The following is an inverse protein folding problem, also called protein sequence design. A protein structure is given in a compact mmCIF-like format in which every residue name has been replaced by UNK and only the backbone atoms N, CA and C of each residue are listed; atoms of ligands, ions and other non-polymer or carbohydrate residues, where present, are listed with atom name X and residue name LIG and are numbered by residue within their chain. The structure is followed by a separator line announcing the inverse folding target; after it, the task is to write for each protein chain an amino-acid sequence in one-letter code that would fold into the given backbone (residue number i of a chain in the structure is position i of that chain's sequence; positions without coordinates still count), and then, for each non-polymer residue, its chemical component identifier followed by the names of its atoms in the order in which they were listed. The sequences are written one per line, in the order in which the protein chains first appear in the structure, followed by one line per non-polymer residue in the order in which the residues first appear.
data_IF_836790277643
#
_entry.id   IF_836790277643
#
_cell.length_a   1.000
_cell.length_b   1.000
_cell.length_c   1.000
_cell.angle_alpha   90.00
_cell.angle_beta   90.00
_cell.angle_gamma   90.00
#
_symmetry.space_group_name_H-M   'P 1'
#
loop_
_entity.id
_entity.type
_entity.pdbx_description
1 polymer ?
#
# COMPACT_ATOMS: atom_id res chain seq x y z
N UNK A 1 -15.29 7.77 44.20
CA UNK A 1 -14.35 6.67 44.84
C UNK A 1 -13.07 7.12 45.84
N UNK A 2 -12.69 6.21 46.98
CA UNK A 2 -11.50 6.88 47.96
C UNK A 2 -10.13 7.32 47.01
N UNK A 3 -9.98 8.57 47.09
CA UNK A 3 -8.97 8.73 46.98
C UNK A 3 -7.50 8.58 47.86
N UNK A 4 -7.55 7.66 48.52
CA UNK A 4 -6.85 6.78 48.91
C UNK A 4 -6.14 5.64 48.36
N UNK A 5 -6.76 4.77 47.42
CA UNK A 5 -6.43 3.60 46.62
C UNK A 5 -5.18 3.53 46.26
N UNK A 6 -5.04 4.65 45.42
CA UNK A 6 -3.36 5.20 44.77
C UNK A 6 -2.28 3.95 45.56
N UNK A 7 -2.07 4.48 46.89
CA UNK A 7 -0.95 4.16 47.72
C UNK A 7 -1.26 2.59 48.61
N UNK A 8 -2.43 1.83 48.26
CA UNK A 8 -2.68 0.40 48.67
C UNK A 8 -1.38 -0.34 48.03
N UNK A 9 -1.19 -1.95 48.15
CA UNK A 9 -0.26 -2.59 47.51
C UNK A 9 -1.16 -3.03 46.01
N UNK A 10 -0.29 -3.36 44.89
CA UNK A 10 -0.62 -3.82 43.69
C UNK A 10 -0.88 -5.39 44.50
N UNK A 11 -2.62 -5.48 44.10
CA UNK A 11 -3.14 -7.15 44.23
C UNK A 11 -2.39 -8.20 43.44
N UNK A 12 -1.88 -8.79 43.72
CA UNK A 12 -0.56 -10.04 43.15
C UNK A 12 -1.45 -11.35 43.32
N UNK A 13 -1.47 -12.13 42.46
CA UNK A 13 -2.25 -13.40 42.27
C UNK A 13 -1.49 -14.34 43.69
N UNK A 14 -2.67 -15.59 43.44
CA UNK A 14 -2.99 -16.35 44.95
C UNK A 14 -1.18 -17.07 44.60
N UNK A 15 -1.14 -17.43 43.69
CA UNK A 15 0.68 -18.30 43.62
C UNK A 15 1.73 -17.52 43.55
N UNK A 16 1.80 -16.31 43.28
CA UNK A 16 2.66 -15.52 43.51
C UNK A 16 2.58 -15.04 45.07
N UNK A 17 1.66 -14.71 45.54
CA UNK A 17 1.80 -14.33 46.75
C UNK A 17 2.31 -16.03 47.68
N UNK A 18 2.19 -17.36 47.48
CA UNK A 18 2.68 -18.00 48.15
C UNK A 18 4.23 -18.47 47.66
N UNK A 19 4.41 -17.88 46.10
CA UNK A 19 5.82 -17.98 46.51
C UNK A 19 6.86 -16.74 46.96
N UNK A 20 6.08 -15.42 46.66
CA UNK A 20 6.78 -14.33 48.24
C UNK A 20 6.72 -14.79 49.40
N UNK A 21 6.09 -15.95 49.92
CA UNK A 21 6.26 -16.33 51.63
C UNK A 21 8.07 -16.72 51.72
N UNK A 22 8.77 -17.14 50.98
CA UNK A 22 10.20 -17.45 51.03
C UNK A 22 11.32 -16.06 50.79
N UNK A 23 10.48 -14.74 50.45
CA UNK A 23 11.18 -14.03 49.75
C UNK A 23 11.68 -12.91 51.23
N UNK A 24 12.67 -12.52 50.57
CA UNK A 24 13.05 -11.63 52.13
C UNK A 24 12.65 -10.21 51.44
N UNK A 25 11.94 -9.51 52.87
CA UNK A 25 11.52 -8.15 52.28
C UNK A 25 12.02 -7.27 52.16
N UNK A 26 13.04 -6.91 51.26
CA UNK A 26 13.95 -6.37 50.29
C UNK A 26 13.52 -6.82 48.62
N UNK A 27 13.79 -7.55 48.70
CA UNK A 27 13.27 -9.06 47.17
C UNK A 27 11.20 -8.64 47.13
N UNK A 28 10.62 -8.36 48.12
CA UNK A 28 9.10 -8.20 48.20
C UNK A 28 9.04 -6.90 48.01
N UNK A 29 9.66 -6.02 48.49
CA UNK A 29 10.08 -4.58 48.14
C UNK A 29 10.15 -4.13 46.73
N UNK A 30 11.27 -4.82 46.32
CA UNK A 30 11.93 -4.70 44.73
C UNK A 30 10.59 -5.45 44.03
N UNK A 31 9.64 -6.23 44.02
CA UNK A 31 8.67 -7.31 43.29
C UNK A 31 7.78 -6.04 43.53
N UNK A 32 7.31 -5.57 44.50
CA UNK A 32 6.07 -4.42 44.23
C UNK A 32 6.36 -3.42 43.75
N UNK A 33 7.47 -2.64 44.16
CA UNK A 33 8.33 -1.50 43.23
C UNK A 33 7.55 -1.75 41.48
N UNK A 34 8.60 -3.03 41.35
CA UNK A 34 8.28 -3.56 40.05
C UNK A 34 6.94 -3.21 39.01
N UNK A 35 6.53 -4.39 39.45
CA UNK A 35 4.81 -4.64 39.57
C UNK A 35 3.98 -3.05 39.20
N UNK A 36 4.45 -2.30 40.45
CA UNK A 36 3.84 -0.92 40.10
C UNK A 36 4.44 0.16 39.27
N UNK A 37 5.90 0.19 38.84
CA UNK A 37 6.03 0.55 37.47
C UNK A 37 5.60 -0.22 36.02
N UNK A 38 6.02 -1.54 35.74
CA UNK A 38 4.72 -2.24 34.79
C UNK A 38 3.65 -1.45 34.68
N UNK A 39 2.51 -1.30 35.97
CA UNK A 39 1.11 -1.08 35.82
C UNK A 39 1.33 0.47 35.02
N UNK A 40 2.27 1.58 36.01
CA UNK A 40 2.51 2.86 35.74
C UNK A 40 3.08 2.73 34.01
N UNK A 41 3.81 2.12 33.64
CA UNK A 41 3.53 2.12 32.15
C UNK A 41 2.85 1.44 31.17
N UNK A 42 2.37 0.40 31.81
CA UNK A 42 0.72 0.11 30.57
C UNK A 42 -0.05 1.86 30.65
N UNK A 43 -0.23 1.45 31.77
CA UNK A 43 -1.28 2.98 31.94
C UNK A 43 -1.00 4.28 31.14
N UNK A 44 0.17 4.43 31.13
CA UNK A 44 0.53 5.43 30.27
C UNK A 44 0.86 5.26 28.95
N UNK A 45 1.20 3.98 28.56
CA UNK A 45 0.81 3.67 27.17
C UNK A 45 -0.58 3.42 26.68
N UNK A 46 -1.70 3.04 27.77
CA UNK A 46 -3.42 2.50 27.73
C UNK A 46 -3.83 4.35 27.32
N UNK A 47 -2.76 5.46 28.42
CA UNK A 47 -3.58 6.48 28.27
C UNK A 47 -2.73 7.36 26.75
N UNK A 48 -1.81 7.17 26.21
CA UNK A 48 -1.50 7.54 24.96
C UNK A 48 -1.91 6.99 23.84
N UNK A 49 -2.13 5.32 23.62
CA UNK A 49 -2.85 4.46 22.34
C UNK A 49 -4.51 4.83 22.85
N UNK A 50 -5.39 4.55 23.93
CA UNK A 50 -6.41 4.57 23.33
C UNK A 50 -7.28 6.34 22.96
N UNK A 51 -8.24 6.30 22.44
CA UNK A 51 -8.79 6.99 22.37
C UNK A 51 -9.86 8.21 22.72
N UNK A 52 -9.17 7.96 24.36
CA UNK A 52 -10.24 8.93 25.50
C UNK A 52 -10.82 9.84 25.17
N UNK A 53 -9.94 10.90 24.30
CA UNK A 53 -10.80 12.25 23.71
C UNK A 53 -11.45 12.34 23.09
N UNK A 54 -12.39 10.79 22.28
CA UNK A 54 -12.73 10.62 21.07
C UNK A 54 -14.19 10.84 21.43
N UNK A 55 -14.72 12.26 21.17
CA UNK A 55 -16.53 12.72 21.56
C UNK A 55 -17.20 11.86 20.52
N UNK A 56 -16.85 10.61 19.63
CA UNK A 56 -17.68 10.52 18.93
C UNK A 56 -18.21 8.58 19.82
N UNK A 57 -16.99 8.21 20.67
CA UNK A 57 -17.19 7.58 21.35
C UNK A 57 -17.77 7.88 22.60
N UNK A 58 -17.52 8.74 23.22
CA UNK A 58 -17.96 9.53 24.36
C UNK A 58 -19.58 9.66 24.20
N UNK A 59 -19.84 10.07 23.26
CA UNK A 59 -21.37 10.71 22.49
C UNK A 59 -22.09 9.48 22.43
N UNK A 60 -21.15 8.07 21.76
CA UNK A 60 -21.74 6.48 21.92
C UNK A 60 -22.34 6.06 22.90
N UNK A 61 -22.27 6.42 24.29
CA UNK A 61 -22.56 6.03 25.69
C UNK A 61 -23.52 6.46 25.89
N UNK A 62 -24.69 7.39 25.00
CA UNK A 62 -26.07 7.42 24.82
C UNK A 62 -26.94 5.92 24.75
N UNK A 63 -26.31 5.21 23.81
CA UNK A 63 -26.18 3.72 23.53
C UNK A 63 -26.77 3.07 25.02
N UNK A 64 -26.16 3.32 26.29
CA UNK A 64 -26.18 2.72 27.57
C UNK A 64 -27.23 3.40 28.16
N UNK A 65 -28.62 2.48 28.51
CA UNK A 65 -29.57 3.39 28.82
C UNK A 65 -29.45 3.66 30.22
N UNK A 66 -28.20 3.94 31.49
CA UNK A 66 -28.12 4.68 31.75
C UNK A 66 -28.78 6.54 32.11
N UNK A 67 -29.87 6.52 32.84
CA UNK A 67 -30.47 7.91 33.23
C UNK A 67 -29.34 8.55 33.23
N UNK A 68 -28.84 9.50 32.01
CA UNK A 68 -28.42 10.69 31.97
C UNK A 68 -29.08 11.69 31.87
N UNK A 69 -29.04 13.14 32.18
CA UNK A 69 -30.00 14.25 31.67
C UNK A 69 -29.85 13.97 30.02
N UNK A 70 -31.44 14.06 29.53
CA UNK A 70 -32.00 14.32 28.28
C UNK A 70 -31.39 15.13 27.49
N UNK A 71 -31.32 16.54 28.20
CA UNK A 71 -30.46 17.38 27.50
C UNK A 71 -29.08 17.06 26.93
N UNK A 72 -28.69 16.38 27.85
CA UNK A 72 -26.84 16.32 27.56
C UNK A 72 -27.07 14.66 26.06
N UNK A 73 -28.18 13.86 26.14
CA UNK A 73 -28.05 12.83 26.10
C UNK A 73 -28.56 13.63 24.20
N UNK A 74 -29.15 14.63 24.21
CA UNK A 74 -29.94 15.02 22.64
C UNK A 74 -28.65 15.90 22.15
N UNK A 75 -27.45 16.36 23.18
CA UNK A 75 -26.66 17.22 22.56
C UNK A 75 -25.13 16.22 22.03
N UNK A 76 -25.35 14.88 22.47
CA UNK A 76 -24.51 13.45 21.73
C UNK A 76 -25.03 13.44 20.54
N UNK A 77 -26.25 13.26 20.70
CA UNK A 77 -27.30 12.22 19.20
C UNK A 77 -26.60 13.27 17.89
N UNK A 78 -27.31 14.48 18.59
CA UNK A 78 -27.16 15.74 17.20
C UNK A 78 -25.19 15.52 16.87
N UNK A 79 -24.40 15.96 17.87
CA UNK A 79 -22.93 15.62 17.45
C UNK A 79 -22.72 14.03 16.53
N UNK A 80 -23.30 13.02 17.19
CA UNK A 80 -23.36 11.68 16.25
C UNK A 80 -23.79 11.63 14.43
N UNK A 81 -24.97 12.36 15.06
CA UNK A 81 -25.35 12.61 13.48
C UNK A 81 -24.86 13.14 12.23
N UNK A 82 -24.15 14.55 13.22
CA UNK A 82 -23.32 15.55 12.50
C UNK A 82 -21.80 14.75 11.98
N UNK A 83 -21.64 13.49 12.54
CA UNK A 83 -20.18 12.86 12.54
C UNK A 83 -20.72 11.73 11.13
N UNK A 84 -21.95 11.13 11.30
CA UNK A 84 -22.60 10.38 10.19
C UNK A 84 -23.53 11.27 9.01
N UNK A 85 -23.32 11.94 8.06
CA UNK A 85 -24.24 12.40 7.88
C UNK A 85 -24.65 11.17 6.54
N UNK A 86 -23.91 9.95 6.45
CA UNK A 86 -24.08 8.85 5.31
C UNK A 86 -25.01 7.97 6.01
N UNK A 87 -25.25 8.06 7.17
CA UNK A 87 -26.53 7.55 8.06
C UNK A 87 -27.53 8.14 8.44
N UNK A 88 -27.30 9.37 8.42
CA UNK A 88 -28.31 10.48 8.68
C UNK A 88 -28.53 11.42 7.75
N UNK A 89 -29.49 12.03 7.02
CA UNK A 89 -29.12 13.19 6.01
C UNK A 89 -29.83 14.74 7.07
N UNK A 90 -28.96 15.83 6.69
CA UNK A 90 -29.25 16.70 7.74
C UNK A 90 -30.84 17.26 7.45
N UNK A 91 -31.18 17.19 6.76
CA UNK A 91 -32.81 16.92 6.91
C UNK A 91 -33.49 16.64 7.92
N UNK A 92 -32.76 15.22 8.31
CA UNK A 92 -33.50 13.87 8.81
C UNK A 92 -33.30 14.35 10.49
N UNK A 93 -32.59 15.13 11.05
CA UNK A 93 -31.27 15.61 12.37
C UNK A 93 -33.04 15.82 13.08
N UNK A 94 -33.55 16.86 12.68
CA UNK A 94 -34.93 17.25 13.71
C UNK A 94 -35.67 16.05 14.28
N UNK A 95 -35.90 15.14 12.98
CA UNK A 95 -36.98 14.06 12.99
C UNK A 95 -36.01 12.79 14.20
N UNK A 96 -34.94 12.79 13.82
CA UNK A 96 -34.16 11.86 14.86
C UNK A 96 -34.21 12.36 15.93
N UNK A 97 -33.94 13.35 16.48
CA UNK A 97 -34.05 14.09 17.41
C UNK A 97 -35.75 13.71 18.50
N UNK A 98 -36.69 14.39 17.47
CA UNK A 98 -38.01 13.54 18.10
C UNK A 98 -38.43 12.45 18.05
N UNK A 99 -37.52 11.40 17.24
CA UNK A 99 -37.85 10.04 17.49
C UNK A 99 -36.92 9.52 18.95
N UNK A 100 -36.08 10.42 19.19
CA UNK A 100 -35.29 9.86 21.14
C UNK A 100 -36.17 10.17 21.72
N UNK A 101 -37.00 11.80 21.76
CA UNK A 101 -37.79 12.49 22.88
C UNK A 101 -39.44 11.32 22.86
N UNK A 102 -39.34 10.85 21.81
CA UNK A 102 -40.74 10.06 21.74
C UNK A 102 -40.28 8.77 22.59
N UNK A 103 -39.20 7.85 22.18
CA UNK A 103 -39.09 7.36 23.09
C UNK A 103 -38.45 7.41 24.11
N UNK A 104 -38.15 7.95 24.65
CA UNK A 104 -37.67 8.53 26.20
C UNK A 104 -39.02 8.68 27.17
N UNK A 105 -40.27 9.17 26.29
CA UNK A 105 -40.80 9.25 26.68
C UNK A 105 -42.17 8.45 26.61
N UNK A 106 -42.25 7.44 26.09
CA UNK A 106 -42.82 5.97 25.60
C UNK A 106 -42.44 4.88 26.67
N UNK A 107 -41.65 5.28 27.89
CA UNK A 107 -41.43 4.72 28.74
C UNK A 107 -41.97 3.53 29.04
N UNK A 108 -42.08 2.47 28.74
CA UNK A 108 -42.72 1.33 29.23
C UNK A 108 -41.60 0.87 29.92
N UNK A 109 -41.81 1.05 31.32
CA UNK A 109 -41.25 0.44 32.62
C UNK A 109 -40.48 -1.42 32.36
N UNK A 110 -41.04 -1.77 31.48
CA UNK A 110 -40.82 -2.92 31.26
C UNK A 110 -39.53 -3.31 30.62
N UNK A 111 -39.38 -2.80 29.95
CA UNK A 111 -38.26 -2.56 28.35
C UNK A 111 -37.06 -2.16 29.27
N UNK A 112 -37.33 -1.67 30.29
CA UNK A 112 -36.07 -0.89 31.29
C UNK A 112 -35.77 -1.41 32.77
N UNK A 113 -36.61 -2.09 33.19
CA UNK A 113 -36.43 -2.95 34.52
C UNK A 113 -35.50 -3.93 33.86
N UNK A 114 -35.30 -4.56 32.78
CA UNK A 114 -33.68 -5.56 32.19
C UNK A 114 -32.37 -5.62 32.40
N UNK A 115 -32.39 -5.00 33.76
CA UNK A 115 -30.82 -5.02 34.22
C UNK A 115 -30.15 -6.35 34.09
N UNK A 116 -29.15 -6.14 33.01
CA UNK A 116 -28.06 -7.87 32.72
C UNK A 116 -28.01 -8.38 31.13
N UNK A 117 -29.29 -7.46 30.58
CA UNK A 117 -29.39 -7.86 28.53
C UNK A 117 -28.23 -6.86 28.22
N UNK A 118 -27.70 -7.87 27.18
CA UNK A 118 -26.32 -7.12 26.02
C UNK A 118 -27.09 -6.34 25.10
N UNK A 119 -26.39 -5.04 24.98
CA UNK A 119 -26.67 -3.94 24.74
C UNK A 119 -27.60 -4.20 23.10
N UNK A 120 -27.16 -4.61 22.44
CA UNK A 120 -27.99 -4.90 20.97
C UNK A 120 -29.07 -5.90 21.29
N UNK A 121 -29.27 -6.68 22.10
CA UNK A 121 -30.80 -7.59 22.36
C UNK A 121 -31.57 -6.47 22.88
N UNK A 122 -31.20 -5.47 23.58
CA UNK A 122 -32.06 -4.17 24.39
C UNK A 122 -32.57 -3.39 23.43
N UNK A 123 -31.67 -3.21 22.11
CA UNK A 123 -31.83 -2.17 20.80
C UNK A 123 -32.42 -2.97 20.24
N UNK A 124 -32.23 -4.35 19.60
CA UNK A 124 -33.06 -5.28 18.80
C UNK A 124 -34.53 -4.93 19.54
N UNK A 125 -34.74 -5.08 20.81
CA UNK A 125 -36.61 -5.10 21.00
C UNK A 125 -37.44 -3.95 20.96
N UNK A 126 -36.87 -2.86 20.95
CA UNK A 126 -37.21 -1.51 20.38
C UNK A 126 -37.33 -1.37 19.08
N UNK A 127 -36.12 -1.88 17.96
CA UNK A 127 -36.30 -2.05 16.61
C UNK A 127 -37.18 -2.97 15.92
N UNK A 128 -38.12 -3.59 17.00
CA UNK A 128 -39.10 -4.59 16.61
C UNK A 128 -40.64 -3.88 16.82
N UNK A 129 -40.56 -2.67 17.57
CA UNK A 129 -41.46 -2.08 18.13
C UNK A 129 -42.31 -1.18 16.37
N UNK A 130 -43.45 -1.64 16.41
CA UNK A 130 -44.27 -0.90 15.44
C UNK A 130 -45.23 0.14 15.92
N UNK A 131 -45.21 1.16 14.73
CA UNK A 131 -46.53 1.93 14.79
C UNK A 131 -47.82 1.63 14.61
N UNK A 132 -48.87 1.91 15.22
CA UNK A 132 -50.16 1.67 14.69
C UNK A 132 -50.62 1.01 12.86
N UNK A 133 -49.82 2.09 12.38
CA UNK A 133 -49.89 1.14 10.82
C UNK A 133 -49.00 0.59 10.30
N UNK A 134 -47.82 -0.60 11.38
CA UNK A 134 -47.22 -1.39 10.61
C UNK A 134 -46.04 -1.16 10.92
N UNK A 135 -45.42 0.15 10.20
CA UNK A 135 -44.55 0.64 10.17
C UNK A 135 -43.23 0.32 11.55
N UNK A 136 -42.12 0.86 11.19
CA UNK A 136 -41.40 0.57 12.65
C UNK A 136 -41.25 2.26 13.36
N UNK A 137 -41.28 2.13 14.13
CA UNK A 137 -41.98 2.99 15.65
C UNK A 137 -40.71 3.98 15.19
N UNK A 138 -39.59 3.83 15.60
CA UNK A 138 -38.12 4.36 15.53
C UNK A 138 -37.21 4.19 14.04
N UNK A 139 -37.48 4.29 12.88
CA UNK A 139 -36.97 4.09 12.07
C UNK A 139 -35.30 4.60 11.80
N UNK A 140 -35.29 5.84 11.98
CA UNK A 140 -33.89 7.00 12.15
C UNK A 140 -33.00 5.97 13.04
N UNK A 141 -33.74 6.51 14.32
CA UNK A 141 -32.70 5.88 15.48
C UNK A 141 -32.17 4.63 15.33
N UNK A 142 -33.22 3.01 14.57
CA UNK A 142 -32.74 2.16 14.24
C UNK A 142 -31.77 1.85 13.48
N UNK A 143 -31.68 2.95 12.63
CA UNK A 143 -30.47 2.94 11.40
C UNK A 143 -29.39 3.34 12.26
N UNK A 144 -29.35 4.53 13.04
CA UNK A 144 -28.57 5.21 14.00
C UNK A 144 -27.52 4.18 14.52
N UNK A 145 -28.50 3.58 15.33
CA UNK A 145 -27.81 2.57 16.75
C UNK A 145 -27.37 1.45 15.88
N UNK A 146 -27.96 0.95 14.79
CA UNK A 146 -27.53 -0.07 13.87
C UNK A 146 -26.33 0.08 13.54
N UNK A 147 -25.12 1.04 12.89
CA UNK A 147 -24.56 1.53 13.00
C UNK A 147 -23.74 2.17 13.84
N UNK A 148 -23.95 2.22 15.13
CA UNK A 148 -22.86 2.79 16.12
C UNK A 148 -22.61 1.00 16.80
N UNK A 149 -23.36 0.33 16.60
CA UNK A 149 -23.55 -1.48 17.64
C UNK A 149 -22.36 -2.09 16.30
N UNK A 150 -22.55 -1.64 15.15
CA UNK A 150 -21.05 -1.82 14.11
C UNK A 150 -19.97 -1.05 14.14
N UNK A 151 -19.90 -0.63 15.14
CA UNK A 151 -18.20 0.03 15.25
C UNK A 151 -17.47 -1.00 16.13
N UNK A 152 -16.16 -1.07 15.84
CA UNK A 152 -15.28 -2.02 16.28
C UNK A 152 -15.16 -1.32 17.54
N UNK A 153 -14.91 -2.26 18.31
CA UNK A 153 -14.81 -1.55 19.59
C UNK A 153 -13.26 -1.96 20.33
N UNK A 154 -12.80 -2.50 19.65
CA UNK A 154 -11.49 -2.33 19.88
C UNK A 154 -10.66 -4.04 18.97
N UNK A 155 -9.24 -3.92 18.89
CA UNK A 155 -8.46 -4.69 17.78
C UNK A 155 -8.61 -6.13 18.15
N UNK A 156 -9.11 -6.70 19.47
CA UNK A 156 -9.17 -8.05 19.71
C UNK A 156 -9.90 -9.20 18.64
N UNK A 157 -10.93 -8.18 17.86
CA UNK A 157 -11.29 -9.18 16.80
C UNK A 157 -10.32 -9.33 15.43
N UNK A 158 -9.84 -8.29 15.08
CA UNK A 158 -8.34 -8.27 14.45
C UNK A 158 -7.29 -9.23 14.87
N UNK A 159 -7.31 -9.21 16.07
CA UNK A 159 -5.98 -9.83 16.88
C UNK A 159 -6.57 -11.50 16.82
N UNK A 160 -7.84 -12.01 17.11
CA UNK A 160 -8.12 -13.24 16.91
C UNK A 160 -8.00 -13.93 15.69
N UNK A 161 -8.18 -12.74 14.70
CA UNK A 161 -8.15 -13.11 13.29
C UNK A 161 -6.37 -13.22 13.31
N UNK A 162 -4.96 -12.94 13.64
CA UNK A 162 -3.87 -13.04 13.43
C UNK A 162 -3.63 -14.40 14.14
N UNK A 163 -4.21 -14.60 15.29
CA UNK A 163 -3.82 -15.82 15.84
C UNK A 163 -4.03 -16.88 15.58
N UNK A 164 -5.44 -17.25 14.55
CA UNK A 164 -5.71 -18.05 13.53
C UNK A 164 -4.79 -18.13 12.42
N UNK A 165 -3.93 -17.05 12.23
CA UNK A 165 -3.22 -17.00 10.81
C UNK A 165 -1.28 -17.62 11.66
N UNK A 166 -1.57 -17.94 12.90
CA UNK A 166 -0.38 -18.70 13.44
C UNK A 166 0.05 -19.62 12.78
N UNK A 167 -0.67 -20.59 12.40
CA UNK A 167 -0.38 -21.75 11.72
C UNK A 167 0.19 -21.65 10.51
N UNK A 168 0.09 -20.97 9.91
CA UNK A 168 0.67 -20.56 8.31
C UNK A 168 1.74 -20.04 8.78
N UNK A 169 2.37 -19.07 9.54
CA UNK A 169 3.78 -18.57 9.99
C UNK A 169 4.34 -20.30 10.68
N UNK A 170 3.60 -20.60 11.74
CA UNK A 170 4.92 -22.02 12.06
C UNK A 170 4.98 -23.13 11.13
N UNK A 171 3.96 -23.25 10.18
CA UNK A 171 4.69 -24.36 9.34
C UNK A 171 5.06 -24.12 8.13
N UNK A 172 5.83 -23.03 7.82
CA UNK A 172 6.55 -22.56 6.78
C UNK A 172 5.16 -22.78 5.08
N UNK A 173 3.93 -22.62 5.48
CA UNK A 173 3.07 -22.64 4.30
C UNK A 173 3.57 -21.27 3.53
N UNK A 174 3.80 -21.47 2.41
CA UNK A 174 4.08 -19.96 1.31
C UNK A 174 2.79 -19.79 1.00
N UNK A 175 1.45 -19.46 1.28
CA UNK A 175 0.57 -18.92 1.08
C UNK A 175 0.98 -17.35 0.69
N UNK A 176 0.25 -16.97 -0.38
CA UNK A 176 -0.32 -15.65 -0.96
C UNK A 176 -0.84 -14.94 -0.48
N UNK A 177 -1.17 -13.73 -0.36
CA UNK A 177 -1.71 -13.23 1.18
C UNK A 177 -3.53 -12.88 0.21
N UNK A 178 -3.72 -13.34 -1.32
CA UNK A 178 -4.90 -13.48 -1.84
C UNK A 178 -5.76 -14.91 -1.30
N UNK A 179 -4.79 -15.61 -1.04
CA UNK A 179 -4.52 -17.64 -0.56
C UNK A 179 -5.39 -17.15 0.79
N UNK A 180 -4.52 -16.61 1.39
CA UNK A 180 -4.83 -16.35 3.01
C UNK A 180 -6.15 -15.34 3.31
N UNK A 181 -6.80 -14.48 2.64
CA UNK A 181 -7.86 -13.72 2.14
C UNK A 181 -9.37 -14.84 2.09
N UNK A 182 -8.71 -15.38 1.12
CA UNK A 182 -9.71 -16.32 0.46
C UNK A 182 -10.33 -17.51 1.60
N UNK A 183 -9.07 -17.92 2.35
CA UNK A 183 -9.52 -19.30 3.39
C UNK A 183 -9.89 -18.39 4.77
N UNK A 184 -9.75 -17.00 4.65
CA UNK A 184 -10.12 -16.55 6.11
C UNK A 184 -12.05 -16.25 5.43
N UNK A 185 -11.90 -15.63 4.65
CA UNK A 185 -13.19 -15.35 4.30
C UNK A 185 -14.16 -16.11 4.28
N UNK A 186 -14.07 -17.55 3.51
CA UNK A 186 -14.60 -18.82 3.69
C UNK A 186 -14.98 -19.24 5.12
N UNK A 187 -13.86 -19.21 5.80
CA UNK A 187 -13.98 -19.88 6.69
C UNK A 187 -15.36 -18.97 8.12
N UNK A 188 -14.85 -17.38 7.90
CA UNK A 188 -15.84 -16.61 8.22
C UNK A 188 -17.01 -16.70 7.76
N UNK A 189 -17.64 -16.76 6.78
CA UNK A 189 -18.82 -17.45 6.34
C UNK A 189 -19.32 -18.76 6.61
N UNK A 190 -18.77 -19.49 6.67
CA UNK A 190 -18.83 -20.76 6.96
C UNK A 190 -19.46 -20.71 9.27
N UNK A 191 -18.91 -19.59 9.22
CA UNK A 191 -18.94 -19.29 10.62
C UNK A 191 -20.48 -18.84 11.09
N UNK A 192 -20.97 -18.93 10.32
CA UNK A 192 -22.85 -18.10 10.14
C UNK A 192 -23.37 -19.56 10.42
N UNK A 193 -23.31 -20.59 10.08
CA UNK A 193 -23.97 -21.76 9.24
C UNK A 193 -22.96 -22.98 10.65
N UNK A 194 -22.48 -22.58 11.88
CA UNK A 194 -21.59 -23.50 12.76
C UNK A 194 -20.63 -24.15 12.58
N UNK A 195 -20.15 -24.13 11.09
CA UNK A 195 -18.87 -24.46 10.76
C UNK A 195 -19.54 -25.76 9.81
N UNK A 196 -21.06 -25.92 9.68
CA UNK A 196 -21.40 -27.06 8.86
C UNK A 196 -21.57 -26.34 7.05
N UNK A 197 -20.79 -27.04 6.42
CA UNK A 197 -20.90 -26.48 4.75
C UNK A 197 -22.26 -27.17 4.59
N UNK A 198 -22.90 -27.99 5.05
CA UNK A 198 -24.10 -28.26 4.22
C UNK A 198 -24.91 -27.12 4.46
N UNK A 199 -25.30 -26.51 5.51
CA UNK A 199 -26.07 -25.78 5.58
C UNK A 199 -26.13 -24.43 4.73
N UNK A 200 -24.78 -24.23 4.21
CA UNK A 200 -24.51 -23.28 3.65
C UNK A 200 -25.69 -23.45 1.82
N UNK A 201 -26.59 -22.29 2.12
CA UNK A 201 -27.24 -22.04 0.85
C UNK A 201 -25.94 -21.82 -0.32
N UNK A 202 -27.05 -22.75 -2.00
CA UNK A 202 -25.98 -22.26 -2.73
C UNK A 202 -26.80 -21.76 -3.90
N UNK A 203 -26.22 -20.17 -3.47
CA UNK A 203 -26.71 -19.32 -4.25
C UNK A 203 -26.29 -19.60 -6.03
N UNK A 204 -27.04 -18.96 -6.76
CA UNK A 204 -26.62 -18.35 -8.53
C UNK A 204 -25.45 -17.80 -8.61
N UNK A 205 -25.31 -17.31 -7.59
CA UNK A 205 -24.34 -16.40 -7.60
C UNK A 205 -22.83 -17.32 -7.60
N UNK A 206 -23.13 -18.15 -6.20
CA UNK A 206 -22.26 -18.73 -5.78
C UNK A 206 -21.44 -19.56 -7.04
N UNK A 207 -22.47 -20.52 -7.73
CA UNK A 207 -22.19 -21.09 -8.82
C UNK A 207 -21.71 -20.79 -9.94
N UNK A 208 -22.22 -19.65 -10.30
CA UNK A 208 -21.54 -18.93 -11.44
C UNK A 208 -19.93 -18.31 -10.46
N UNK A 209 -19.89 -17.81 -9.68
CA UNK A 209 -18.23 -17.92 -9.34
C UNK A 209 -17.77 -18.81 -9.47
N UNK A 210 -18.25 -19.93 -9.06
CA UNK A 210 -17.34 -20.99 -8.81
C UNK A 210 -17.00 -21.70 -10.25
N UNK A 211 -17.90 -21.74 -10.89
CA UNK A 211 -17.74 -21.75 -13.16
C UNK A 211 -16.73 -20.95 -13.15
N UNK A 212 -16.82 -19.18 -12.89
CA UNK A 212 -15.48 -18.56 -13.24
C UNK A 212 -14.19 -18.72 -12.70
N UNK A 213 -14.03 -19.31 -11.92
CA UNK A 213 -13.12 -19.76 -10.70
C UNK A 213 -11.65 -19.74 -11.64
N UNK A 214 -12.09 -20.86 -12.63
CA UNK A 214 -10.74 -21.29 -13.61
C UNK A 214 -10.17 -20.39 -14.57
N UNK A 215 -11.02 -19.40 -15.19
CA UNK A 215 -11.05 -18.46 -15.95
C UNK A 215 -10.25 -16.95 -15.41
N UNK A 216 -10.60 -16.67 -13.84
CA UNK A 216 -10.42 -16.21 -13.54
C UNK A 216 -8.51 -16.27 -13.22
N UNK A 217 -8.55 -17.68 -12.41
CA UNK A 217 -7.75 -18.00 -11.92
C UNK A 217 -6.42 -18.29 -13.37
N UNK A 218 -6.65 -18.34 -14.30
CA UNK A 218 -5.88 -18.48 -15.91
C UNK A 218 -5.45 -16.84 -16.09
N UNK A 219 -6.89 -16.05 -16.31
CA UNK A 219 -5.83 -14.69 -16.35
C UNK A 219 -4.53 -14.09 -14.88
N UNK A 220 -5.26 -14.06 -13.96
CA UNK A 220 -4.24 -13.66 -13.02
C UNK A 220 -2.94 -14.55 -13.33
N UNK A 221 -2.78 -15.47 -14.02
CA UNK A 221 -1.62 -16.04 -13.86
C UNK A 221 -0.88 -15.65 -15.12
N UNK A 222 -1.83 -15.33 -16.42
CA UNK A 222 -1.23 -14.16 -17.46
C UNK A 222 -0.80 -13.55 -16.94
N UNK A 223 -1.87 -13.13 -16.21
CA UNK A 223 -1.12 -10.93 -15.90
C UNK A 223 0.25 -11.08 -15.20
N UNK A 224 0.02 -11.92 -14.53
CA UNK A 224 1.49 -12.35 -13.61
C UNK A 224 2.63 -12.58 -14.44
N UNK A 225 2.69 -13.56 -15.22
CA UNK A 225 3.74 -14.11 -16.18
C UNK A 225 4.33 -12.87 -16.92
N UNK A 226 3.11 -11.91 -17.29
CA UNK A 226 3.40 -11.20 -18.23
C UNK A 226 3.99 -10.05 -17.51
N UNK A 227 3.53 -9.24 -16.49
CA UNK A 227 4.59 -8.71 -15.51
C UNK A 227 6.05 -8.94 -15.01
N UNK A 228 6.09 -10.11 -15.21
CA UNK A 228 7.48 -10.90 -14.65
C UNK A 228 8.01 -10.62 -15.96
N UNK A 229 7.57 -11.12 -17.39
CA UNK A 229 8.53 -10.80 -18.34
C UNK A 229 8.72 -9.05 -18.22
N UNK A 230 7.46 -8.70 -18.47
CA UNK A 230 8.20 -6.99 -18.51
C UNK A 230 9.27 -6.50 -17.81
N UNK A 231 9.21 -6.66 -16.50
CA UNK A 231 9.91 -6.29 -15.57
C UNK A 231 11.65 -6.91 -16.32
N UNK A 232 11.86 -8.00 -16.23
CA UNK A 232 13.41 -8.73 -16.89
C UNK A 232 13.52 -7.96 -18.01
N UNK A 233 12.71 -7.67 -19.16
CA UNK A 233 12.66 -6.54 -20.14
C UNK A 233 13.44 -5.23 -19.47
N UNK A 234 12.83 -5.17 -18.39
CA UNK A 234 13.18 -3.35 -18.29
C UNK A 234 14.58 -3.59 -17.28
N UNK A 235 14.84 -4.61 -16.44
CA UNK A 235 15.60 -4.95 -16.17
C UNK A 235 17.38 -5.10 -16.75
N UNK A 236 16.93 -5.79 -17.77
CA UNK A 236 17.98 -5.76 -18.88
C UNK A 236 18.40 -4.79 -19.53
N UNK A 237 17.41 -3.91 -20.02
CA UNK A 237 17.47 -2.87 -21.02
C UNK A 237 17.67 -1.30 -20.06
N UNK A 238 17.47 -1.18 -19.10
CA UNK A 238 18.26 -0.23 -18.36
C UNK A 238 19.58 -0.78 -17.56
N UNK A 239 20.23 -1.84 -17.23
CA UNK A 239 21.39 -2.37 -17.20
C UNK A 239 22.36 -2.14 -18.18
N UNK A 240 21.96 -2.71 -19.79
CA UNK A 240 22.48 -2.28 -20.94
C UNK A 240 22.76 -0.54 -20.93
N UNK A 241 22.15 0.26 -20.66
CA UNK A 241 21.88 1.68 -21.06
C UNK A 241 22.99 2.36 -20.19
N UNK A 242 22.89 1.62 -18.95
CA UNK A 242 23.45 2.45 -17.58
C UNK A 242 25.22 2.21 -18.03
N UNK A 243 25.19 0.77 -18.65
CA UNK A 243 26.84 0.58 -19.02
C UNK A 243 27.52 1.21 -19.61
N UNK A 244 26.53 1.44 -21.01
CA UNK A 244 27.21 1.89 -22.37
C UNK A 244 27.50 3.77 -21.43
N UNK A 245 26.63 4.11 -21.04
CA UNK A 245 26.83 5.72 -20.08
C UNK A 245 27.64 6.10 -18.83
N UNK A 246 28.17 4.60 -18.43
CA UNK A 246 29.11 4.87 -17.80
C UNK A 246 30.50 4.57 -18.51
N UNK A 247 30.25 3.52 -19.37
CA UNK A 247 31.84 3.49 -20.20
C UNK A 247 31.97 5.03 -21.03
N UNK A 248 30.85 5.49 -21.87
CA UNK A 248 31.27 7.06 -22.11
C UNK A 248 32.03 7.88 -21.25
N UNK A 249 30.76 7.97 -20.11
CA UNK A 249 31.70 9.13 -19.02
C UNK A 249 33.33 8.50 -18.52
N UNK A 250 33.49 7.81 -18.05
CA UNK A 250 35.04 6.81 -18.16
C UNK A 250 35.71 7.95 -19.53
N UNK A 251 35.50 7.36 -20.49
CA UNK A 251 36.27 7.76 -21.85
C UNK A 251 36.30 9.29 -21.79
N UNK A 252 35.62 10.07 -21.65
CA UNK A 252 35.69 11.52 -21.22
C UNK A 252 36.31 12.41 -20.57
N UNK A 253 36.32 11.16 -19.34
CA UNK A 253 37.13 12.01 -18.15
C UNK A 253 38.75 11.20 -18.53
N UNK A 254 39.10 10.71 -19.33
CA UNK A 254 40.57 9.98 -20.11
C UNK A 254 40.70 11.52 -20.82
N UNK A 255 39.65 11.44 -21.71
CA UNK A 255 40.08 12.71 -22.91
C UNK A 255 40.20 13.90 -21.91
N UNK A 256 39.51 14.35 -21.04
CA UNK A 256 39.46 15.41 -20.25
C UNK A 256 41.50 15.32 -19.82
N UNK A 257 41.71 14.30 -18.59
CA UNK A 257 42.95 13.99 -18.52
C UNK A 257 44.15 13.92 -19.78
N UNK A 258 43.80 13.60 -20.62
CA UNK A 258 44.86 13.76 -21.59
C UNK A 258 45.01 15.28 -22.11
N UNK A 259 44.13 15.60 -22.08
CA UNK A 259 44.23 17.19 -22.77
C UNK A 259 45.11 18.12 -21.76
N UNK A 260 44.53 17.81 -20.22
CA UNK A 260 45.35 18.25 -19.01
C UNK A 260 47.07 18.02 -19.54
N UNK A 261 47.33 16.82 -19.63
CA UNK A 261 48.62 16.57 -19.81
C UNK A 261 49.39 17.19 -20.81
N UNK A 262 48.50 17.36 -22.27
CA UNK A 262 49.11 18.22 -23.63
C UNK A 262 49.29 19.50 -22.74
N UNK A 263 48.38 20.04 -22.16
CA UNK A 263 48.86 21.68 -21.73
C UNK A 263 49.70 22.08 -20.79
N UNK A 264 50.54 21.13 -19.87
CA UNK A 264 51.07 20.27 -19.08
C UNK A 264 53.08 20.46 -20.06
N UNK A 265 52.50 19.74 -21.02
CA UNK A 265 53.61 19.58 -21.97
C UNK A 265 53.83 20.81 -22.26
N UNK A 266 53.15 21.83 -23.42
CA UNK A 266 53.00 22.86 -23.50
C UNK A 266 53.50 23.65 -22.50
N UNK A 267 52.84 23.53 -21.29
CA UNK A 267 53.86 24.98 -20.24
C UNK A 267 55.35 24.73 -20.09
N UNK A 268 55.48 23.51 -19.87
CA UNK A 268 57.18 22.63 -19.80
C UNK A 268 57.72 23.74 -21.25
N UNK A 269 57.26 23.14 -22.27
CA UNK A 269 58.47 23.26 -23.43
C UNK A 269 58.15 24.79 -23.00
N UNK A 270 57.96 25.23 -22.88
CA UNK A 270 57.62 26.97 -23.09
C UNK A 270 58.62 27.43 -22.41
N UNK A 271 58.29 26.84 -20.98
CA UNK A 271 59.59 27.32 -20.20
C UNK A 271 60.29 27.19 -20.36
N UNK A 272 60.79 25.90 -20.90
CA UNK A 272 62.43 25.12 -21.17
C UNK A 272 62.84 26.15 -22.28
N UNK A 273 62.25 26.69 -23.39
CA UNK A 273 62.94 27.65 -24.41
C UNK A 273 63.24 29.04 -23.80
N UNK A 274 61.90 29.33 -22.81
CA UNK A 274 62.35 30.25 -22.09
C UNK A 274 63.84 30.84 -20.62
N UNK A 275 64.21 29.16 -20.53
CA UNK A 275 65.25 28.78 -19.58
C UNK A 275 66.72 28.51 -20.51
N UNK A 276 66.25 28.39 -21.44
CA UNK A 276 67.38 27.44 -22.15
C UNK A 276 67.49 26.17 -22.01
N UNK A 277 67.07 25.63 -21.30
CA UNK A 277 67.17 24.14 -20.49
C UNK A 277 66.34 23.35 -21.83
N UNK A 278 67.50 22.50 -21.98
CA UNK A 278 67.28 21.36 -23.37
C UNK A 278 66.45 20.71 -22.30
N UNK A 279 66.86 20.15 -21.44
CA UNK A 279 66.65 18.69 -20.42
C UNK A 279 64.68 18.95 -20.50
N UNK A 280 64.74 20.22 -20.08
CA UNK A 280 63.17 20.60 -19.64
C UNK A 280 62.25 21.00 -20.99
N UNK A 281 62.82 20.43 -22.33
CA UNK A 281 62.37 21.06 -23.43
C UNK A 281 62.31 19.63 -23.85
N UNK A 282 62.79 18.29 -23.42
CA UNK A 282 63.09 16.88 -24.03
C UNK A 282 61.95 16.42 -23.26
N UNK A 283 61.63 16.99 -21.84
CA UNK A 283 60.52 16.14 -21.08
C UNK A 283 59.53 16.78 -21.23
N UNK A 284 59.16 17.63 -21.92
CA UNK A 284 58.25 18.55 -22.34
C UNK A 284 58.27 17.25 -23.98
N UNK A 285 58.77 17.38 -24.61
CA UNK A 285 58.39 16.40 -25.74
C UNK A 285 57.93 15.29 -25.55
N UNK A 286 58.78 14.37 -24.30
CA UNK A 286 58.33 13.47 -24.54
C UNK A 286 57.31 12.89 -23.59
N UNK A 287 56.48 14.01 -22.57
CA UNK A 287 55.26 14.03 -22.25
C UNK A 287 53.87 14.22 -23.24
N UNK A 288 54.56 15.33 -24.07
CA UNK A 288 53.70 15.22 -25.44
C UNK A 288 53.85 14.29 -26.59
N UNK A 289 54.54 13.60 -26.88
CA UNK A 289 54.04 12.40 -27.30
C UNK A 289 53.21 11.54 -26.73
N UNK A 290 53.75 11.02 -25.54
CA UNK A 290 52.54 10.08 -24.53
C UNK A 290 51.05 10.89 -24.31
N UNK A 291 50.86 11.94 -24.67
CA UNK A 291 49.49 12.59 -24.34
C UNK A 291 48.83 12.64 -25.52
N UNK A 292 49.49 12.75 -26.65
CA UNK A 292 49.05 12.48 -28.11
C UNK A 292 48.81 10.62 -28.37
N UNK A 293 49.42 9.98 -28.19
CA UNK A 293 49.23 8.73 -28.10
C UNK A 293 48.00 8.04 -27.31
N UNK A 294 47.98 9.02 -25.99
CA UNK A 294 46.60 8.40 -25.06
C UNK A 294 45.37 8.65 -25.56
N UNK A 295 45.12 10.19 -26.05
CA UNK A 295 44.17 10.81 -26.60
C UNK A 295 43.61 10.38 -28.16
N UNK A 296 45.00 10.07 -28.96
CA UNK A 296 44.57 9.14 -30.19
C UNK A 296 43.46 7.75 -30.12
N UNK A 297 44.28 7.24 -29.09
CA UNK A 297 43.49 6.01 -28.65
C UNK A 297 42.27 5.86 -28.03
N UNK A 298 42.33 7.01 -26.90
CA UNK A 298 40.99 6.97 -26.30
C UNK A 298 39.93 8.00 -27.22
N UNK A 299 40.45 8.69 -28.31
CA UNK A 299 39.23 9.06 -29.35
C UNK A 299 38.63 7.99 -30.87
N UNK A 300 39.51 7.13 -30.68
CA UNK A 300 39.46 5.78 -31.76
C UNK A 300 38.06 5.16 -31.30
N UNK A 301 38.39 4.62 -29.71
CA UNK A 301 37.21 3.95 -28.83
C UNK A 301 36.26 5.22 -29.07
N UNK A 302 36.43 6.22 -28.64
CA UNK A 302 34.47 6.86 -28.53
C UNK A 302 33.63 6.92 -30.14
N UNK A 303 34.79 7.12 -31.48
CA UNK A 303 34.37 6.87 -32.43
C UNK A 303 33.83 5.85 -32.65
N UNK A 304 34.47 4.39 -32.32
CA UNK A 304 33.85 3.37 -32.64
C UNK A 304 32.34 3.04 -31.55
N UNK A 305 32.51 3.61 -30.63
CA UNK A 305 31.13 3.58 -29.64
C UNK A 305 29.82 4.45 -30.55
N UNK A 306 30.42 5.64 -30.93
CA UNK A 306 29.55 6.30 -31.79
C UNK A 306 29.09 5.46 -32.83
N UNK A 307 30.20 5.13 -33.85
CA UNK A 307 29.49 4.17 -35.31
C UNK A 307 28.67 2.69 -34.47
N UNK A 308 28.89 2.22 -33.48
CA UNK A 308 28.34 0.97 -33.37
C UNK A 308 26.59 1.84 -32.89
N UNK A 309 26.44 3.03 -32.00
CA UNK A 309 25.33 3.36 -32.17
C UNK A 309 24.47 3.87 -33.13
N UNK A 310 25.52 4.24 -34.27
CA UNK A 310 24.75 5.27 -35.56
C UNK A 310 24.29 4.37 -36.51
N UNK A 311 25.04 2.99 -36.81
CA UNK A 311 24.67 1.50 -37.86
C UNK A 311 23.40 1.26 -37.41
N UNK A 312 22.74 1.74 -38.32
CA UNK A 312 21.11 1.46 -38.44
C UNK A 312 20.72 0.21 -39.48
N UNK A 313 20.08 -0.52 -39.80
CA UNK A 313 19.47 -1.59 -40.74
C UNK A 313 18.45 -0.74 -41.34
N UNK A 314 18.00 -0.13 -41.09
CA UNK A 314 16.88 1.10 -41.70
C UNK A 314 17.89 1.42 -42.96
N UNK A 315 19.60 2.19 -42.80
CA UNK A 315 19.84 2.23 -44.10
C UNK A 315 19.85 2.20 -45.21
N UNK A 316 20.06 0.50 -45.39
CA UNK A 316 19.55 -0.70 -46.21
C UNK A 316 18.59 -0.27 -47.08
N UNK A 317 18.45 0.09 -48.54
CA UNK A 317 17.79 0.13 -49.45
C UNK A 317 16.65 -1.32 -49.72
N UNK A 318 17.67 -2.65 -50.12
CA UNK A 318 17.38 -3.41 -50.12
C UNK A 318 16.14 -4.53 -48.37
N UNK A 319 16.77 -3.65 -47.74
CA UNK A 319 15.45 -4.13 -46.19
C UNK A 319 14.75 -3.43 -46.05
N UNK A 320 14.71 -2.06 -46.74
CA UNK A 320 13.35 -1.57 -46.34
C UNK A 320 12.04 -1.46 -47.45
N UNK A 321 13.03 -2.07 -48.69
CA UNK A 321 11.80 -2.56 -49.65
C UNK A 321 11.29 -3.94 -49.20
N UNK A 322 11.94 -4.62 -49.16
CA UNK A 322 12.06 -6.16 -48.73
C UNK A 322 10.82 -6.18 -47.10
N UNK A 323 10.91 -5.16 -46.29
CA UNK A 323 9.55 -4.70 -45.17
C UNK A 323 8.67 -3.95 -45.87
N UNK A 324 8.60 -3.04 -46.82
CA UNK A 324 7.61 -2.55 -47.18
C UNK A 324 6.53 -3.44 -47.85
N UNK A 325 7.46 -4.36 -48.66
CA UNK A 325 6.99 -5.50 -49.38
C UNK A 325 6.16 -6.73 -48.82
N UNK A 326 6.98 -7.18 -47.73
CA UNK A 326 6.29 -8.37 -46.83
C UNK A 326 5.42 -7.61 -45.59
N UNK A 327 5.07 -6.62 -45.88
CA UNK A 327 3.69 -6.16 -44.72
C UNK A 327 2.60 -6.57 -45.01
N UNK A 328 2.30 -7.83 -43.60
CA UNK A 328 0.96 -8.20 -43.97
C UNK A 328 -0.38 -7.20 -43.81
N UNK A 329 -1.04 -7.30 -44.49
CA UNK A 329 -2.44 -6.04 -44.77
C UNK A 329 -3.20 -6.17 -43.52
N UNK A 330 -3.89 -4.94 -43.16
CA UNK A 330 -4.31 -4.94 -42.30
C UNK A 330 -5.82 -5.82 -42.51
N UNK A 331 -6.12 -6.05 -43.24
CA UNK A 331 -7.12 -6.86 -43.36
C UNK A 331 -7.13 -8.32 -43.05
N UNK A 332 -6.06 -8.81 -43.62
CA UNK A 332 -5.58 -10.18 -43.08
C UNK A 332 -5.15 -9.97 -41.64
N UNK A 333 -4.23 -9.55 -40.95
CA UNK A 333 -4.25 -9.24 -39.67
C UNK A 333 -5.74 -8.66 -38.55
N UNK A 334 -6.72 -8.43 -39.09
CA UNK A 334 -7.84 -8.55 -38.95
C UNK A 334 -8.59 -9.85 -38.79
N UNK A 335 -8.74 -10.62 -39.95
CA UNK A 335 -9.35 -11.93 -40.00
C UNK A 335 -8.39 -12.66 -38.95
N UNK A 336 -6.55 -12.64 -38.42
CA UNK A 336 -6.17 -13.16 -37.94
C UNK A 336 -6.84 -13.30 -36.50
N UNK A 337 -7.18 -12.17 -35.73
CA UNK A 337 -7.61 -11.68 -34.86
C UNK A 337 -9.04 -11.96 -34.73
N UNK A 338 -9.85 -12.23 -35.89
CA UNK A 338 -11.51 -12.90 -35.68
C UNK A 338 -11.31 -14.46 -35.99
N UNK A 339 -10.25 -14.94 -36.10
CA UNK A 339 -9.73 -16.29 -36.38
C UNK A 339 -9.90 -16.99 -34.55
N UNK A 340 -8.96 -16.41 -33.84
CA UNK A 340 -9.11 -16.69 -32.65
C UNK A 340 -10.05 -15.97 -31.81
N UNK A 341 -10.81 -17.05 -31.05
CA UNK A 341 -12.24 -16.15 -30.57
C UNK A 341 -11.93 -16.29 -28.88
N UNK A 342 -10.53 -16.01 -28.83
CA UNK A 342 -10.27 -15.66 -27.11
C UNK A 342 -10.19 -14.05 -27.51
N UNK A 343 -11.16 -13.37 -26.40
CA UNK A 343 -11.21 -11.96 -26.57
C UNK A 343 -9.72 -11.52 -25.50
N UNK A 344 -8.97 -10.69 -25.99
CA UNK A 344 -7.93 -10.22 -25.09
C UNK A 344 -6.63 -11.30 -25.53
N UNK A 345 -6.97 -12.09 -26.21
CA UNK A 345 -5.45 -12.71 -26.78
C UNK A 345 -4.19 -11.86 -27.52
N UNK A 346 -3.17 -11.75 -26.79
CA UNK A 346 -2.07 -11.20 -28.39
C UNK A 346 -2.27 -12.00 -29.51
N UNK A 347 -2.64 -11.64 -30.36
CA UNK A 347 -2.38 -12.08 -31.76
C UNK A 347 -0.71 -12.69 -32.12
N UNK A 348 -0.22 -13.68 -31.42
CA UNK A 348 0.76 -14.22 -32.05
C UNK A 348 1.01 -14.84 -33.81
N UNK A 349 2.13 -13.75 -34.19
CA UNK A 349 2.22 -14.09 -35.60
C UNK A 349 3.93 -15.20 -35.78
N UNK A 350 4.28 -15.32 -34.46
CA UNK A 350 5.79 -16.54 -34.59
C UNK A 350 6.46 -15.93 -36.24
N UNK A 351 6.95 -16.66 -37.18
CA UNK A 351 7.86 -16.38 -38.17
C UNK A 351 6.76 -15.06 -38.99
N UNK A 352 5.88 -15.12 -38.91
CA UNK A 352 4.96 -13.84 -39.53
C UNK A 352 5.03 -12.56 -38.81
N UNK A 353 6.01 -12.25 -37.79
CA UNK A 353 6.09 -10.90 -36.94
C UNK A 353 6.46 -10.27 -37.68
N UNK A 354 6.24 -8.69 -38.15
CA UNK A 354 7.26 -7.76 -38.83
C UNK A 354 7.73 -7.43 -38.07
N UNK A 355 9.30 -7.71 -37.91
CA UNK A 355 10.38 -7.16 -37.45
C UNK A 355 10.79 -6.14 -37.50
N UNK A 356 10.81 -5.13 -37.18
CA UNK A 356 10.76 -3.49 -37.73
C UNK A 356 11.68 -2.57 -37.35
N UNK A 357 13.11 -2.26 -37.77
CA UNK A 357 13.81 -1.21 -37.39
C UNK A 357 13.35 -0.32 -37.46
N UNK A 358 13.68 0.71 -36.20
CA UNK A 358 13.47 2.02 -35.77
C UNK A 358 14.26 3.08 -35.44
N UNK A 359 14.55 3.97 -35.46
CA UNK A 359 15.68 5.02 -35.33
C UNK A 359 14.99 5.97 -34.72
N UNK A 360 15.24 6.31 -32.98
CA UNK A 360 15.05 7.16 -32.26
C UNK A 360 15.69 8.58 -32.08
N UNK A 361 15.67 9.51 -32.68
CA UNK A 361 16.59 10.90 -32.60
C UNK A 361 15.55 11.91 -31.55
N UNK A 362 16.97 11.68 -30.21
CA UNK A 362 16.10 12.89 -29.69
C UNK A 362 16.95 14.23 -30.04
N UNK A 363 16.04 14.85 -29.90
CA UNK A 363 16.40 16.58 -30.52
C UNK A 363 16.57 17.03 -28.91
N UNK A 364 17.42 17.52 -28.49
CA UNK A 364 17.78 18.25 -27.28
C UNK A 364 17.01 19.69 -28.12
N UNK A 365 15.83 20.40 -26.69
CA UNK A 365 15.61 21.41 -27.22
C UNK A 365 16.10 22.70 -26.60
N UNK A 366 16.68 23.72 -27.16
CA UNK A 366 16.91 25.09 -26.33
C UNK A 366 15.96 25.72 -25.65
N UNK A 367 15.86 25.39 -24.36
CA UNK A 367 15.35 25.89 -23.42
C UNK A 367 14.71 27.86 -23.25
N UNK A 368 14.96 28.48 -24.53
CA UNK A 368 14.41 29.36 -25.04
C UNK A 368 12.71 30.10 -25.28
N UNK A 369 12.45 29.01 -25.61
CA UNK A 369 11.06 28.99 -25.93
C UNK A 369 10.07 28.36 -25.22
N UNK A 370 10.08 28.83 -23.62
CA UNK A 370 8.73 28.69 -22.94
C UNK A 370 8.61 29.96 -22.40
N UNK A 371 7.65 30.51 -23.50
CA UNK A 371 7.15 32.24 -22.63
C UNK A 371 6.06 32.07 -21.42
N UNK A 372 6.85 32.23 -20.35
CA UNK A 372 6.65 32.53 -19.19
C UNK A 372 7.31 33.88 -18.93
N UNK A 373 6.84 35.23 -19.62
CA UNK A 373 6.93 36.49 -19.07
C UNK A 373 6.29 36.54 -17.75
N UNK A 374 6.77 36.78 -16.63
CA UNK A 374 6.46 36.96 -15.40
C UNK A 374 6.38 38.52 -15.71
N UNK A 375 5.72 39.59 -16.18
CA UNK A 375 5.32 40.47 -15.71
C UNK A 375 3.87 40.33 -14.51
#
# INVERSE_FOLDING_TARGET
MDASLWKSRPEVGTDTEKSMLEWDSSEKKRFYLGARAFYLACAKDLLQKLPLDNRVLQSASLLNWQSTNVESEVRALKYLVSQLPQVIKHEEVSSAIDEWHMLKCDSNSDLLALGGERIDVRWGKIFELKSPGGQPKYPLLSRLVKCLLCLPHGNADCERGFSENKRFYENRYSLCIASINGLRQTKTYLRRYDGDGIKVPLSTELLQSVRRSRARYTERTASAQQSESRKRLGDQDTGADVDEKRLRKNLEEKVTSSRALLKRAEDIISSGLRSKSLEQVEAGQTLLAEGNSALSQTLSQLEELSKKASDSALWDPLLRDAVSSQKVSEGELNRQRSQNPKPGTLLDLGDAESRIPVVAIRKDGSRTNLGLSLE
#
